data_IF_828148715336
#
_entry.id   IF_828148715336
#
_cell.length_a   1.000
_cell.length_b   1.000
_cell.length_c   1.000
_cell.angle_alpha   90.00
_cell.angle_beta   90.00
_cell.angle_gamma   90.00
#
_symmetry.space_group_name_H-M   'P 1'
#
loop_
_entity.id
_entity.type
_entity.pdbx_description
1 polymer ?
#
# COMPACT_ATOMS: atom_id res chain seq x y z
N UNK A 1 11.66 18.40 -6.40
CA UNK A 1 11.00 18.18 -4.89
C UNK A 1 10.10 16.30 -5.49
N UNK A 2 10.38 15.58 -4.90
CA UNK A 2 9.95 14.30 -4.42
C UNK A 2 8.67 14.34 -3.64
N UNK A 3 7.35 14.13 -3.96
CA UNK A 3 6.32 13.49 -3.11
C UNK A 3 5.89 12.18 -3.19
N UNK A 4 5.97 11.68 -1.96
CA UNK A 4 4.60 10.42 -2.04
C UNK A 4 3.11 10.24 -1.40
N UNK A 5 2.66 8.95 -1.64
CA UNK A 5 0.96 9.40 -0.93
C UNK A 5 1.24 7.71 -0.95
N UNK A 6 0.44 6.90 0.00
CA UNK A 6 0.44 5.47 -0.02
C UNK A 6 -1.06 5.25 0.20
N UNK A 7 -1.85 4.63 -0.46
CA UNK A 7 -3.61 4.12 0.65
C UNK A 7 -3.52 2.82 0.20
N UNK A 8 -4.63 2.37 0.61
CA UNK A 8 -5.15 0.89 0.26
C UNK A 8 -6.81 0.84 -0.57
N UNK A 9 -7.04 -0.12 -1.47
CA UNK A 9 -7.93 0.32 -2.20
C UNK A 9 -8.89 -1.32 -1.98
N UNK A 10 -10.04 -1.17 -1.60
CA UNK A 10 -10.04 -2.87 -1.58
C UNK A 10 -11.38 -2.95 -2.58
N UNK A 11 -11.09 -4.07 -3.62
CA UNK A 11 -12.06 -3.92 -4.72
C UNK A 11 -14.00 -3.88 -4.65
N UNK A 12 -13.69 -4.77 -3.58
CA UNK A 12 -15.19 -4.84 -3.21
C UNK A 12 -16.13 -3.69 -2.38
N UNK A 13 -15.08 -3.19 -2.08
CA UNK A 13 -15.22 -1.35 -1.69
C UNK A 13 -15.14 -0.10 -2.61
N UNK A 14 -15.59 -0.52 -3.68
CA UNK A 14 -14.82 0.54 -4.80
C UNK A 14 -13.95 1.23 -4.57
N UNK A 15 -12.77 0.80 -4.10
CA UNK A 15 -11.68 1.14 -3.87
C UNK A 15 -11.11 2.01 -2.97
N UNK A 16 -11.86 2.20 -1.78
CA UNK A 16 -11.84 2.08 -0.40
C UNK A 16 -10.91 1.78 0.85
N UNK A 17 -10.61 2.25 1.51
CA UNK A 17 -10.23 3.56 1.63
C UNK A 17 -9.40 4.53 1.08
N UNK A 18 -8.49 3.87 0.18
CA UNK A 18 -7.86 5.07 -0.24
C UNK A 18 -6.90 5.63 0.25
N UNK A 19 -6.29 6.66 -0.04
CA UNK A 19 -5.36 7.55 1.57
C UNK A 19 -6.22 7.92 2.60
N UNK A 20 -7.49 8.00 2.31
CA UNK A 20 -7.89 8.40 3.60
C UNK A 20 -8.26 7.59 4.67
N UNK A 21 -6.98 6.11 4.64
CA UNK A 21 -7.06 5.09 5.90
C UNK A 21 -7.33 5.76 7.53
N UNK A 22 -6.65 6.52 7.71
CA UNK A 22 -6.72 7.08 8.72
C UNK A 22 -8.03 7.83 9.54
N UNK A 23 -8.52 8.35 8.22
CA UNK A 23 -9.75 9.00 8.48
C UNK A 23 -11.06 8.88 7.69
N UNK A 24 -10.71 6.84 7.42
CA UNK A 24 -11.99 6.38 6.81
C UNK A 24 -13.61 6.71 7.28
N UNK A 25 -14.16 6.87 7.97
CA UNK A 25 -15.26 7.12 8.83
C UNK A 25 -15.44 8.86 9.13
N UNK A 26 -14.31 9.88 8.71
CA UNK A 26 -14.30 11.07 8.80
C UNK A 26 -13.39 11.66 9.74
N UNK A 27 -13.16 10.89 10.53
CA UNK A 27 -12.52 11.30 12.31
C UNK A 27 -10.84 10.57 12.13
N UNK A 28 -10.16 11.34 13.01
CA UNK A 28 -8.88 10.35 12.73
C UNK A 28 -9.02 9.06 14.07
N UNK A 29 -9.23 7.67 13.01
CA UNK A 29 -9.14 6.69 13.65
C UNK A 29 -7.65 5.80 13.96
N UNK A 30 -8.09 5.12 15.09
CA UNK A 30 -6.88 3.89 16.05
C UNK A 30 -6.78 3.23 14.90
N UNK A 31 -5.72 2.42 14.78
CA UNK A 31 -5.65 1.17 14.34
C UNK A 31 -6.81 -0.20 14.44
N UNK A 32 -6.87 0.12 15.74
CA UNK A 32 -7.75 -0.75 15.68
C UNK A 32 -8.99 -1.27 15.28
N UNK A 33 -9.44 0.50 15.34
CA UNK A 33 -10.48 0.73 14.91
C UNK A 33 -11.00 0.98 13.16
N UNK A 34 -9.77 0.83 12.51
CA UNK A 34 -9.65 0.58 10.57
C UNK A 34 -9.75 -0.68 11.07
N UNK A 35 -8.93 -1.45 11.83
CA UNK A 35 -9.17 -3.10 11.45
C UNK A 35 -10.75 -3.65 11.56
N UNK A 36 -11.35 -3.03 12.70
CA UNK A 36 -12.49 -3.56 12.97
C UNK A 36 -13.29 -2.98 11.57
N UNK A 37 -13.05 -1.59 11.63
CA UNK A 37 -14.42 -1.37 10.44
C UNK A 37 -14.34 -2.02 9.10
N UNK A 38 -12.92 -2.50 8.76
CA UNK A 38 -12.70 -2.91 7.03
C UNK A 38 -13.34 -4.37 7.44
N UNK A 39 -13.14 -4.90 9.03
CA UNK A 39 -13.57 -6.52 8.60
C UNK A 39 -15.17 -6.35 8.77
N UNK A 40 -16.01 -5.19 9.15
CA UNK A 40 -17.10 -5.19 9.63
C UNK A 40 -17.75 -4.65 7.67
N UNK A 41 -16.94 -4.19 7.66
CA UNK A 41 -17.30 -3.94 5.77
C UNK A 41 -17.43 -4.69 5.02
N UNK A 42 -16.58 -5.68 5.13
CA UNK A 42 -15.99 -6.76 4.35
C UNK A 42 -16.91 -8.22 4.90
N UNK A 43 -17.81 -8.15 5.71
CA UNK A 43 -18.27 -9.39 6.54
C UNK A 43 -19.06 -10.52 5.60
N UNK A 44 -20.00 -9.40 4.80
CA UNK A 44 -20.34 -10.29 3.67
C UNK A 44 -19.66 -10.78 2.41
N UNK A 45 -18.08 -10.63 2.55
CA UNK A 45 -17.57 -10.57 1.03
C UNK A 45 -16.87 -11.73 1.13
N UNK A 46 -17.23 -13.08 0.25
CA UNK A 46 -16.73 -14.18 0.64
C UNK A 46 -15.22 -14.55 0.24
N UNK A 47 -14.62 -15.13 0.23
CA UNK A 47 -12.86 -15.58 -0.19
C UNK A 47 -13.38 -15.57 -1.44
N UNK A 48 -11.96 -15.47 -2.22
CA UNK A 48 -11.85 -15.10 -3.50
C UNK A 48 -12.29 -14.21 -3.92
N UNK A 49 -12.89 -12.85 -3.26
CA UNK A 49 -13.44 -12.25 -3.77
C UNK A 49 -13.20 -10.92 -2.58
N UNK A 50 -12.40 -11.19 -1.66
CA UNK A 50 -11.47 -10.29 -1.67
C UNK A 50 -10.31 -9.41 -1.60
N UNK A 51 -10.29 -9.26 -2.57
CA UNK A 51 -8.96 -8.51 -3.06
C UNK A 51 -8.48 -7.15 -3.16
N UNK A 52 -7.81 -6.89 -2.90
CA UNK A 52 -7.16 -5.66 -2.50
C UNK A 52 -5.65 -4.91 -2.76
N UNK A 53 -5.44 -3.78 -2.75
CA UNK A 53 -3.79 -3.54 -2.99
C UNK A 53 -3.34 -2.06 -3.01
N UNK A 54 -2.46 -2.22 -2.09
CA UNK A 54 -1.38 -1.08 -1.26
C UNK A 54 -1.26 -0.65 -3.18
N UNK A 55 -1.30 1.23 -2.60
CA UNK A 55 -0.53 1.90 -3.56
C UNK A 55 0.08 2.90 -3.36
N UNK A 56 1.53 3.44 -3.47
CA UNK A 56 1.84 4.32 -3.53
C UNK A 56 2.14 5.05 -4.72
N UNK A 57 1.82 6.47 -5.29
CA UNK A 57 1.79 7.35 -6.08
C UNK A 57 2.96 8.44 -5.65
N UNK A 58 4.22 8.50 -6.54
CA UNK A 58 5.07 9.41 -6.04
C UNK A 58 4.92 10.93 -7.22
N UNK A 59 4.77 11.85 -7.14
CA UNK A 59 5.14 12.72 -8.01
C UNK A 59 6.24 13.69 -7.74
N UNK A 60 6.79 14.00 -9.02
CA UNK A 60 8.11 14.44 -9.19
C UNK A 60 8.13 16.01 -9.94
N UNK A 61 8.00 17.03 -9.20
CA UNK A 61 7.56 18.00 -9.02
C UNK A 61 9.53 19.06 -9.67
N UNK A 62 9.20 19.29 -11.10
CA UNK A 62 10.26 20.11 -11.58
C UNK A 62 9.79 21.65 -11.62
N UNK A 63 11.00 22.71 -11.51
CA UNK A 63 10.16 24.17 -11.88
C UNK A 63 10.10 23.89 -13.22
N UNK A 64 9.02 24.85 -13.68
CA UNK A 64 8.53 24.82 -15.25
C UNK A 64 7.99 23.40 -15.91
N UNK A 65 8.01 22.39 -15.35
CA UNK A 65 7.38 21.51 -15.67
C UNK A 65 6.37 21.04 -15.31
N UNK A 66 5.09 20.36 -15.99
CA UNK A 66 4.13 19.41 -15.78
C UNK A 66 4.74 18.41 -14.40
N UNK A 67 4.24 17.93 -13.97
CA UNK A 67 4.39 17.49 -12.44
C UNK A 67 4.15 15.68 -13.20
N UNK A 68 5.43 15.25 -13.01
CA UNK A 68 4.91 13.69 -13.07
C UNK A 68 4.83 12.58 -12.09
N UNK A 69 4.08 11.80 -12.39
CA UNK A 69 3.40 10.98 -11.53
C UNK A 69 3.62 8.86 -11.75
N UNK A 70 4.02 8.65 -10.77
CA UNK A 70 4.31 6.57 -10.81
C UNK A 70 4.08 6.51 -9.75
N UNK A 71 3.28 4.83 -9.92
CA UNK A 71 2.78 4.41 -9.06
C UNK A 71 3.61 3.36 -8.75
N UNK A 72 3.46 2.37 -7.72
CA UNK A 72 3.62 1.17 -7.29
C UNK A 72 2.37 0.50 -6.70
N UNK A 73 2.25 -0.66 -6.99
CA UNK A 73 0.79 -1.81 -6.84
C UNK A 73 1.54 -3.23 -6.12
N UNK A 74 1.01 -2.73 -5.01
CA UNK A 74 0.83 -4.47 -4.36
C UNK A 74 -0.23 -5.14 -3.78
N UNK A 75 -0.43 -6.00 -4.95
CA UNK A 75 -2.19 -6.57 -4.74
C UNK A 75 -1.51 -8.04 -3.91
N UNK A 76 -2.70 -8.06 -3.24
CA UNK A 76 -3.08 -8.88 -1.98
C UNK A 76 -4.62 -8.99 -1.44
N UNK A 77 -5.08 -9.45 -0.49
CA UNK A 77 -6.68 -10.02 -0.12
C UNK A 77 -6.78 -9.62 1.46
N UNK A 78 -7.90 -9.23 1.61
CA UNK A 78 -8.13 -8.84 3.23
C UNK A 78 -8.66 -10.45 3.29
N UNK A 79 -7.89 -10.61 4.58
CA UNK A 79 -7.87 -11.74 5.67
C UNK A 79 -9.36 -11.66 6.34
N UNK A 80 -10.56 -12.28 7.12
CA UNK A 80 -11.46 -12.58 7.75
C UNK A 80 -11.12 -12.85 9.12
N UNK A 81 -9.94 -12.78 9.32
CA UNK A 81 -9.76 -11.90 11.17
C UNK A 81 -8.41 -11.61 10.88
N UNK A 82 -7.67 -11.29 11.52
CA UNK A 82 -6.65 -10.45 11.75
C UNK A 82 -5.77 -11.25 12.99
N UNK A 83 -4.40 -11.28 11.91
CA UNK A 83 -3.10 -12.10 13.21
C UNK A 83 -2.91 -11.20 14.34
N UNK A 84 -2.62 -12.06 15.18
CA UNK A 84 -2.57 -11.40 16.57
C UNK A 84 -1.54 -10.16 16.22
N UNK A 85 -0.37 -10.38 15.74
CA UNK A 85 0.53 -9.46 15.90
C UNK A 85 0.22 -7.90 15.57
N UNK A 86 0.82 -7.24 16.33
CA UNK A 86 0.24 -5.64 15.98
C UNK A 86 1.74 -4.79 15.40
N UNK A 87 1.65 -3.87 14.82
CA UNK A 87 2.98 -2.14 14.34
C UNK A 87 1.73 -1.41 14.27
N UNK A 88 2.18 -0.64 15.15
CA UNK A 88 1.80 0.82 15.37
C UNK A 88 1.86 2.06 14.23
N UNK A 89 0.67 1.92 13.65
CA UNK A 89 0.89 3.10 12.55
C UNK A 89 0.33 1.84 11.59
N UNK A 90 0.22 0.71 11.68
CA UNK A 90 0.67 -0.16 10.06
C UNK A 90 -1.25 -0.80 10.40
N UNK A 91 -2.47 -0.10 10.35
CA UNK A 91 -3.66 -0.78 10.76
C UNK A 91 -3.73 -2.33 9.49
N UNK A 92 -3.28 -2.36 8.15
CA UNK A 92 -3.63 -3.44 7.26
C UNK A 92 -2.51 -4.49 7.85
N UNK A 93 -1.46 -4.21 8.32
CA UNK A 93 -0.84 -5.34 8.13
C UNK A 93 -1.12 -6.79 9.12
N UNK A 94 -1.84 -6.48 10.22
CA UNK A 94 -2.47 -7.96 10.17
C UNK A 94 -3.03 -8.31 9.42
N UNK A 95 -3.98 -8.04 8.67
CA UNK A 95 -5.06 -8.39 7.73
C UNK A 95 -4.86 -8.53 5.93
N UNK A 96 -3.60 -7.83 5.72
CA UNK A 96 -3.44 -8.14 4.29
C UNK A 96 -2.36 -8.81 3.90
N UNK A 97 -3.01 -9.95 3.03
CA UNK A 97 -2.40 -11.20 3.06
C UNK A 97 -1.63 -10.94 1.55
N UNK A 98 -0.62 -11.43 1.35
CA UNK A 98 0.20 -12.05 -0.43
C UNK A 98 0.35 -13.28 -0.58
N UNK A 99 -0.64 -13.63 -1.37
CA UNK A 99 -0.47 -15.30 -1.78
C UNK A 99 0.15 -15.61 -2.47
N UNK A 100 1.70 -14.87 -3.28
CA UNK A 100 2.33 -15.59 -3.59
C UNK A 100 3.80 -15.78 -2.63
N UNK A 101 3.66 -15.06 -1.86
CA UNK A 101 4.68 -14.81 -0.83
C UNK A 101 3.96 -15.88 0.45
N UNK A 102 3.10 -16.45 0.72
CA UNK A 102 1.93 -17.19 1.49
C UNK A 102 2.17 -16.78 2.96
N UNK A 103 1.99 -15.20 3.57
CA UNK A 103 2.18 -14.59 4.36
C UNK A 103 1.44 -13.56 4.31
N UNK A 104 1.23 -12.75 5.25
CA UNK A 104 0.69 -11.50 5.83
C UNK A 104 1.84 -10.42 5.55
N UNK A 105 1.45 -9.28 5.08
CA UNK A 105 2.34 -8.01 4.60
C UNK A 105 3.16 -7.79 6.47
N UNK A 106 3.13 -8.14 7.37
CA UNK A 106 3.16 -7.85 8.90
C UNK A 106 4.43 -8.84 8.70
N UNK A 107 3.75 -9.98 8.32
CA UNK A 107 4.77 -11.36 8.60
C UNK A 107 6.08 -11.42 7.12
N UNK A 108 5.83 -10.41 6.32
CA UNK A 108 7.15 -9.96 5.30
C UNK A 108 7.95 -8.69 6.10
N UNK A 109 7.28 -7.98 7.16
CA UNK A 109 8.06 -7.06 7.42
C UNK A 109 9.44 -7.48 8.55
N UNK A 110 8.75 -8.48 8.64
CA UNK A 110 9.81 -9.46 9.76
C UNK A 110 10.71 -10.40 9.40
N UNK A 111 10.75 -10.60 7.97
CA UNK A 111 11.55 -11.31 7.15
C UNK A 111 12.80 -10.57 7.23
N UNK A 112 14.05 -11.49 6.84
CA UNK A 112 15.55 -10.47 6.45
C UNK A 112 15.15 -9.60 5.69
N UNK A 113 16.38 -8.62 6.02
CA UNK A 113 16.74 -7.79 4.72
C UNK A 113 16.55 -8.52 2.92
N UNK A 114 17.32 -9.63 3.20
CA UNK A 114 17.58 -9.88 2.00
C UNK A 114 16.20 -10.31 1.44
N UNK A 115 15.30 -11.28 2.10
CA UNK A 115 14.26 -11.54 1.63
C UNK A 115 13.10 -10.30 1.02
N UNK A 116 13.30 -9.34 1.49
CA UNK A 116 12.70 -8.19 1.29
C UNK A 116 12.84 -7.26 0.23
N UNK A 117 14.28 -7.10 0.34
CA UNK A 117 14.55 -6.65 -1.02
C UNK A 117 14.81 -7.51 -2.51
N UNK A 118 14.12 -9.17 -2.45
CA UNK A 118 14.36 -9.64 -3.68
C UNK A 118 12.66 -9.58 -3.58
N UNK A 119 11.82 -9.18 -2.94
CA UNK A 119 10.57 -8.72 -3.37
C UNK A 119 9.85 -8.00 -3.01
N UNK A 120 10.11 -6.61 -3.83
CA UNK A 120 9.38 -5.22 -3.58
C UNK A 120 8.15 -4.87 -3.72
N UNK A 121 8.09 -4.45 -2.59
CA UNK A 121 6.47 -3.63 -2.55
C UNK A 121 6.34 -2.77 -3.16
N UNK A 122 4.83 -2.28 -2.81
CA UNK A 122 4.31 -1.03 -3.53
C UNK A 122 5.27 0.42 -3.63
N UNK A 123 5.89 0.76 -2.35
CA UNK A 123 6.66 1.99 -2.44
C UNK A 123 7.99 1.63 -3.37
N UNK A 124 8.64 0.53 -3.19
CA UNK A 124 9.49 -0.03 -3.90
C UNK A 124 9.38 0.28 -5.53
N UNK A 125 8.20 -0.60 -5.81
CA UNK A 125 7.83 -0.19 -7.42
C UNK A 125 7.43 1.07 -7.87
N UNK A 126 7.11 1.39 -7.40
CA UNK A 126 6.71 3.24 -7.18
C UNK A 126 8.30 3.62 -7.94
N UNK A 127 9.06 3.90 -6.86
CA UNK A 127 10.40 4.42 -7.09
C UNK A 127 11.07 3.91 -8.15
N UNK A 128 11.09 2.14 -8.63
CA UNK A 128 11.46 1.61 -9.34
C UNK A 128 10.92 2.18 -11.01
N UNK A 129 9.93 2.45 -11.03
CA UNK A 129 8.85 2.47 -11.85
C UNK A 129 9.50 4.24 -12.48
N UNK A 130 9.46 5.11 -11.23
CA UNK A 130 10.24 6.57 -11.77
C UNK A 130 11.86 6.58 -11.98
N UNK A 131 12.92 5.37 -12.14
CA UNK A 131 13.81 5.56 -11.85
C UNK A 131 14.42 6.04 -13.78
N UNK A 132 13.83 5.68 -14.44
CA UNK A 132 14.19 6.02 -15.97
C UNK A 132 13.62 7.35 -16.49
N UNK A 133 12.81 8.38 -15.71
CA UNK A 133 12.86 9.23 -15.38
C UNK A 133 13.36 10.42 -14.98
N UNK A 134 13.90 9.87 -13.59
CA UNK A 134 15.06 10.36 -12.48
C UNK A 134 16.08 10.27 -12.98
N UNK A 135 16.75 9.20 -14.06
CA UNK A 135 18.04 9.20 -14.79
C UNK A 135 17.95 10.30 -16.04
N UNK A 136 16.77 10.15 -16.44
CA UNK A 136 16.92 11.39 -17.40
C UNK A 136 17.65 12.55 -17.16
N UNK A 137 16.66 13.20 -16.22
CA UNK A 137 16.76 14.50 -15.67
C UNK A 137 18.18 14.72 -15.12
N UNK A 138 19.11 13.44 -14.33
CA UNK A 138 20.65 13.55 -14.63
C UNK A 138 21.06 13.49 -15.32
N UNK A 139 20.65 13.38 -16.37
CA UNK A 139 21.81 13.10 -17.75
C UNK A 139 21.56 14.39 -18.28
N UNK A 140 19.94 15.35 -18.13
CA UNK A 140 20.56 16.35 -18.60
C UNK A 140 20.72 17.80 -17.88
N UNK A 141 21.02 17.38 -16.56
CA UNK A 141 21.52 18.42 -15.85
C UNK A 141 23.17 18.27 -15.72
N UNK A 142 23.90 17.16 -16.32
CA UNK A 142 25.07 17.13 -16.75
C UNK A 142 25.74 17.72 -18.20
#
# INVERSE_FOLDING_TARGET
>A
MIADDTGVEIDALGGEPGIKVRRWKGYKMTDEEIIHYCLERMKDVPEGQRGAQFRTVLAIIQNDSPVKYFDGILRGEILTNPLPARREGMPFWPIFYLPNLKMTLGQFHDQPMEFQVANPTHRELAVLSALPYLRSLHTALM
#
